data_IF_299266165222
#
_entry.id   IF_299266165222
#
_cell.length_a   1.000
_cell.length_b   1.000
_cell.length_c   1.000
_cell.angle_alpha   90.00
_cell.angle_beta   90.00
_cell.angle_gamma   90.00
#
_symmetry.space_group_name_H-M   'P 1'
#
loop_
_entity.id
_entity.type
_entity.pdbx_description
1 polymer ?
#
# COMPACT_ATOMS: atom_id res chain seq x y z
N UNK A 1 18.46 2.37 6.95
CA UNK A 1 17.79 3.34 6.45
C UNK A 1 17.11 1.84 5.90
N UNK A 2 16.33 1.98 5.82
CA UNK A 2 14.90 1.25 5.59
C UNK A 2 14.52 1.16 4.04
N UNK A 3 14.60 0.29 2.88
CA UNK A 3 14.13 0.53 1.58
C UNK A 3 13.15 0.37 1.27
N UNK A 4 11.90 1.52 1.07
CA UNK A 4 10.38 1.46 1.13
C UNK A 4 10.05 -0.36 -0.34
N UNK A 5 10.71 0.06 -1.25
CA UNK A 5 10.52 -0.90 -2.50
C UNK A 5 10.92 -2.02 -2.45
N UNK A 6 11.94 -2.11 -1.46
CA UNK A 6 12.19 -3.89 -1.16
C UNK A 6 11.22 -4.52 -0.27
N UNK A 7 10.65 -3.87 0.28
CA UNK A 7 9.56 -4.98 1.74
C UNK A 7 7.90 -4.23 0.74
N UNK A 8 7.96 -3.18 0.10
CA UNK A 8 6.04 -3.22 -0.09
C UNK A 8 6.33 -2.86 -1.81
N UNK A 9 5.41 -3.33 -2.42
CA UNK A 9 4.79 -3.22 -3.67
C UNK A 9 3.26 -2.78 -3.37
N UNK A 10 2.90 -2.37 -4.27
CA UNK A 10 1.44 -1.96 -4.41
C UNK A 10 0.66 -3.38 -5.53
N UNK A 11 -0.58 -3.84 -4.65
CA UNK A 11 -1.38 -5.00 -5.61
C UNK A 11 -1.69 -4.04 -7.00
N UNK A 12 -2.17 -4.74 -7.87
CA UNK A 12 -2.86 -4.72 -9.33
C UNK A 12 -3.78 -4.02 -8.97
N UNK A 13 -3.81 -2.82 -9.78
CA UNK A 13 -4.42 -1.46 -9.64
C UNK A 13 -4.37 -0.65 -8.11
N UNK A 14 -3.54 -0.94 -7.67
CA UNK A 14 -2.84 -0.34 -6.66
C UNK A 14 -3.80 0.05 -4.71
N UNK A 15 -4.85 -0.54 -5.13
CA UNK A 15 -5.68 -0.46 -3.56
C UNK A 15 -4.92 -1.20 -2.06
N UNK A 16 -3.91 -2.25 -2.32
CA UNK A 16 -3.56 -2.99 -1.58
C UNK A 16 -1.80 -2.93 -1.59
N UNK A 17 -1.27 -2.90 -0.19
CA UNK A 17 0.38 -2.52 -0.29
C UNK A 17 0.49 -4.51 0.17
N UNK A 18 1.11 -4.88 -0.32
CA UNK A 18 1.87 -5.96 -0.17
C UNK A 18 3.07 -6.37 -0.21
N UNK A 19 3.30 -6.86 1.28
CA UNK A 19 4.34 -7.35 1.76
C UNK A 19 5.57 -8.33 0.99
N UNK A 20 6.46 -7.70 0.39
CA UNK A 20 7.72 -8.78 -0.26
C UNK A 20 8.62 -9.87 0.72
N UNK A 21 8.49 -8.84 1.69
CA UNK A 21 9.26 -9.70 2.56
C UNK A 21 8.52 -9.91 4.17
N UNK A 22 9.38 -11.05 5.04
CA UNK A 22 8.25 -10.92 6.12
C UNK A 22 8.05 -10.51 7.12
N UNK A 23 9.32 -8.86 7.41
CA UNK A 23 9.02 -7.76 7.71
C UNK A 23 7.95 -6.64 7.20
N UNK A 24 8.25 -6.95 5.58
CA UNK A 24 7.13 -6.11 4.83
C UNK A 24 5.90 -6.39 5.48
N UNK A 25 4.92 -7.99 5.77
CA UNK A 25 4.20 -8.77 5.79
C UNK A 25 3.66 -8.75 7.19
N UNK A 26 4.67 -8.45 8.12
CA UNK A 26 4.13 -8.25 9.56
C UNK A 26 4.01 -6.68 9.66
N UNK A 27 4.73 -6.02 8.97
CA UNK A 27 4.51 -4.63 9.19
C UNK A 27 3.07 -3.94 8.78
N UNK A 28 2.50 -4.45 7.63
CA UNK A 28 1.14 -4.54 7.08
C UNK A 28 0.34 -4.66 7.92
N UNK A 29 0.26 -5.91 8.44
CA UNK A 29 -0.56 -6.34 9.43
C UNK A 29 -0.34 -5.51 10.52
N UNK A 30 0.51 -5.24 11.41
CA UNK A 30 0.83 -4.86 12.49
C UNK A 30 -0.17 -3.28 12.69
N UNK A 31 0.75 -2.53 11.43
CA UNK A 31 -0.30 -1.57 10.89
C UNK A 31 -1.44 -1.27 10.73
N UNK A 32 -2.14 -1.93 10.30
CA UNK A 32 -3.64 -2.64 9.69
C UNK A 32 -3.16 -1.30 8.29
N UNK A 33 -2.74 -1.69 7.63
CA UNK A 33 -2.14 -0.87 6.42
C UNK A 33 -3.25 -0.81 5.14
N UNK A 34 -4.25 -2.17 5.03
CA UNK A 34 -4.86 -2.34 4.21
C UNK A 34 -6.32 -2.83 5.05
N UNK A 35 -6.45 -1.73 6.03
CA UNK A 35 -7.91 -2.08 6.35
C UNK A 35 -8.78 -1.29 5.95
N UNK A 36 -10.53 -2.07 6.04
CA UNK A 36 -11.60 -2.33 4.94
C UNK A 36 -11.17 -0.68 4.50
N UNK A 37 -11.85 0.53 5.32
CA UNK A 37 -11.68 1.73 4.92
C UNK A 37 -10.64 1.97 4.41
N UNK A 38 -9.73 2.26 4.84
CA UNK A 38 -8.16 2.79 3.92
C UNK A 38 -8.28 2.09 2.77
N UNK A 39 -8.83 0.79 2.04
CA UNK A 39 -8.36 0.78 0.88
C UNK A 39 -9.58 0.98 0.44
N UNK A 40 -10.98 1.04 0.80
CA UNK A 40 -12.29 1.84 -0.06
C UNK A 40 -11.80 3.53 -0.40
N UNK A 41 -11.48 3.86 0.63
CA UNK A 41 -10.83 5.45 0.09
C UNK A 41 -10.02 5.30 -1.18
N UNK A 42 -8.63 4.36 -0.95
CA UNK A 42 -7.77 4.26 -2.64
C UNK A 42 -8.49 4.17 -3.60
N UNK A 43 -9.53 3.56 -3.47
CA UNK A 43 -10.64 3.17 -5.00
C UNK A 43 -11.06 4.24 -5.16
N UNK A 44 -11.56 5.35 -4.51
CA UNK A 44 -11.89 6.66 -4.67
C UNK A 44 -10.45 7.80 -4.68
N UNK A 45 -9.34 7.22 -4.75
CA UNK A 45 -8.37 8.18 -5.15
C UNK A 45 -7.78 7.75 -6.36
N UNK A 46 -7.82 6.31 -6.53
CA UNK A 46 -7.29 5.52 -7.84
C UNK A 46 -8.59 6.29 -8.88
N UNK A 47 -10.01 6.70 -8.60
CA UNK A 47 -10.66 7.03 -9.21
C UNK A 47 -10.59 8.66 -10.08
N UNK A 48 -9.86 9.27 -9.23
CA UNK A 48 -9.70 10.58 -9.23
C UNK A 48 -8.53 10.74 -9.52
N UNK A 49 -7.24 9.91 -10.28
CA UNK A 49 -5.92 10.11 -10.16
C UNK A 49 -5.37 10.22 -9.25
N UNK A 50 -5.59 10.43 -8.01
CA UNK A 50 -5.36 10.95 -6.87
C UNK A 50 -3.60 9.78 -6.12
N UNK A 51 -3.93 8.35 -7.00
CA UNK A 51 -3.69 7.36 -6.04
C UNK A 51 -3.05 6.05 -7.78
N UNK A 52 -1.76 5.53 -7.27
CA UNK A 52 -0.20 5.56 -6.34
C UNK A 52 -0.20 7.07 -6.39
N UNK A 53 0.53 7.67 -5.19
CA UNK A 53 1.41 9.30 -5.51
C UNK A 53 2.28 8.70 -6.26
N UNK A 54 2.61 9.77 -7.32
CA UNK A 54 3.98 9.78 -8.13
C UNK A 54 5.11 10.45 -6.73
N UNK A 55 6.18 9.48 -6.56
CA UNK A 55 7.24 9.98 -5.90
C UNK A 55 7.62 11.58 -6.50
N UNK A 56 7.60 12.20 -5.91
CA UNK A 56 8.19 14.02 -5.79
C UNK A 56 9.46 13.60 -5.96
#
# INVERSE_FOLDING_TARGET
>A
KQVWTKHFAWSEGGKELKGLTAVGRATIEALRMNRPALVQARVMWIKLGEHPPRLS
#
